data_IF_482058517926
#
_entry.id   IF_482058517926
#
_cell.length_a   1.000
_cell.length_b   1.000
_cell.length_c   1.000
_cell.angle_alpha   90.00
_cell.angle_beta   90.00
_cell.angle_gamma   90.00
#
_symmetry.space_group_name_H-M   'P 1'
#
loop_
_entity.id
_entity.type
_entity.pdbx_description
1 polymer ?
#
# COMPACT_ATOMS: atom_id res chain seq x y z
N UNK A 1 35.07 2.49 21.45
CA UNK A 1 33.80 2.10 21.39
C UNK A 1 33.27 1.06 20.90
N UNK A 2 32.91 0.03 21.40
CA UNK A 2 32.25 -1.04 21.18
C UNK A 2 31.03 -0.76 20.53
N UNK A 3 30.77 -1.32 19.08
CA UNK A 3 29.81 -1.26 18.80
C UNK A 3 28.70 -1.68 18.70
N UNK A 4 27.07 -1.11 19.06
CA UNK A 4 26.32 -1.86 19.36
C UNK A 4 25.86 -2.71 18.43
N UNK A 5 25.33 -4.33 19.08
CA UNK A 5 25.15 -5.46 18.22
C UNK A 5 23.40 -5.88 18.75
N UNK A 6 22.94 -5.99 17.36
CA UNK A 6 21.46 -6.69 17.29
C UNK A 6 21.23 -7.92 16.80
N UNK A 7 20.29 -8.84 16.39
CA UNK A 7 20.19 -9.82 15.63
C UNK A 7 19.37 -8.92 14.78
N UNK A 8 18.42 -8.56 14.14
CA UNK A 8 17.48 -7.99 13.04
C UNK A 8 17.68 -6.90 13.37
N UNK A 9 17.71 -6.20 12.51
CA UNK A 9 17.52 -4.50 11.84
C UNK A 9 16.77 -4.30 11.31
N UNK A 10 15.20 -3.63 11.57
CA UNK A 10 14.26 -3.46 10.58
C UNK A 10 14.43 -1.99 10.56
N UNK A 11 14.32 -1.54 9.32
CA UNK A 11 15.10 -0.25 8.70
C UNK A 11 13.51 0.29 8.32
N UNK A 12 12.43 1.11 9.06
CA UNK A 12 11.49 1.96 8.76
C UNK A 12 10.08 1.19 9.60
N UNK A 13 9.42 2.55 10.45
CA UNK A 13 8.34 2.00 11.64
C UNK A 13 7.20 2.51 11.02
N UNK A 14 6.85 2.14 9.35
CA UNK A 14 5.38 2.21 8.87
C UNK A 14 5.19 0.55 8.90
N UNK A 15 3.35 0.78 8.46
CA UNK A 15 2.83 -1.26 8.24
C UNK A 15 3.59 -2.26 8.21
N UNK A 16 4.35 -2.12 6.93
CA UNK A 16 5.44 -3.06 6.88
C UNK A 16 6.67 -3.33 7.61
N UNK A 17 6.89 -2.39 8.20
CA UNK A 17 8.11 -2.79 9.23
C UNK A 17 7.73 -3.12 10.11
N UNK A 18 6.43 -2.68 10.83
CA UNK A 18 5.64 -3.25 12.32
C UNK A 18 5.04 -4.67 11.82
N UNK A 19 4.62 -5.05 10.71
CA UNK A 19 4.20 -6.46 10.54
C UNK A 19 5.60 -6.98 10.42
N UNK A 20 6.30 -6.53 9.95
CA UNK A 20 7.89 -7.41 9.83
C UNK A 20 7.98 -7.55 11.54
N UNK A 21 8.28 -6.66 12.48
CA UNK A 21 9.19 -7.28 13.60
C UNK A 21 7.71 -7.85 14.61
N UNK A 22 6.69 -7.88 14.15
CA UNK A 22 5.26 -8.37 15.17
C UNK A 22 5.85 -9.86 14.77
N UNK A 23 6.04 -10.53 13.31
CA UNK A 23 6.05 -12.07 12.75
C UNK A 23 7.46 -12.25 13.28
N UNK A 24 8.63 -11.59 13.36
CA UNK A 24 9.77 -11.77 13.74
C UNK A 24 9.94 -12.16 15.50
N UNK A 25 9.46 -11.35 15.74
CA UNK A 25 8.96 -11.84 17.24
C UNK A 25 8.54 -13.13 17.78
N UNK A 26 7.49 -13.67 17.09
CA UNK A 26 6.71 -14.53 17.02
C UNK A 26 7.14 -15.91 15.98
N UNK A 27 8.94 -15.82 15.92
CA UNK A 27 10.01 -16.84 15.45
C UNK A 27 10.63 -16.55 16.34
N UNK A 28 10.66 -16.09 17.51
CA UNK A 28 11.61 -16.16 18.53
C UNK A 28 12.96 -15.12 18.07
N UNK A 29 12.99 -14.24 17.19
CA UNK A 29 14.06 -13.18 16.78
C UNK A 29 13.83 -11.92 17.45
N UNK A 30 14.82 -11.25 17.59
CA UNK A 30 14.91 -9.85 19.02
C UNK A 30 15.12 -8.84 18.08
N UNK A 31 14.30 -8.70 16.95
CA UNK A 31 14.16 -7.16 16.02
C UNK A 31 14.62 -5.92 16.79
N UNK A 32 15.10 -5.31 16.70
CA UNK A 32 15.05 -3.82 16.84
C UNK A 32 14.59 -2.54 15.55
N UNK A 33 13.91 -1.96 15.85
CA UNK A 33 13.16 -1.02 14.31
C UNK A 33 14.03 -0.02 14.80
N UNK A 34 14.19 0.70 13.17
CA UNK A 34 15.25 2.32 13.06
C UNK A 34 13.92 3.35 12.14
N UNK A 35 14.17 4.44 12.49
CA UNK A 35 12.97 5.31 12.11
C UNK A 35 13.67 6.39 12.06
N UNK A 36 14.27 7.30 11.43
CA UNK A 36 14.09 8.74 11.41
C UNK A 36 13.00 9.84 12.20
N UNK A 37 11.83 9.28 11.14
CA UNK A 37 10.72 9.89 11.61
C UNK A 37 9.80 9.64 12.97
N UNK A 38 10.31 8.60 13.12
CA UNK A 38 8.94 7.67 14.32
C UNK A 38 7.78 6.83 13.97
N UNK A 39 6.68 6.32 14.44
CA UNK A 39 6.20 5.19 14.33
C UNK A 39 5.38 6.25 12.84
N UNK A 40 4.52 5.60 12.29
CA UNK A 40 3.81 5.98 10.98
C UNK A 40 3.61 7.28 10.67
N UNK A 41 4.91 8.03 10.02
CA UNK A 41 4.98 9.62 9.92
C UNK A 41 5.42 9.21 8.30
N UNK A 42 5.20 8.22 7.74
CA UNK A 42 5.37 8.16 6.32
C UNK A 42 4.04 7.86 5.94
N UNK A 43 3.93 7.08 4.87
CA UNK A 43 2.54 6.55 3.59
C UNK A 43 1.96 6.03 3.98
N UNK A 44 2.16 5.17 5.53
CA UNK A 44 0.72 4.44 6.49
C UNK A 44 -0.17 4.86 7.14
N UNK A 45 0.71 6.66 7.45
CA UNK A 45 -0.60 7.73 8.17
C UNK A 45 -1.58 7.92 7.29
N UNK A 46 -1.34 8.22 6.48
CA UNK A 46 -2.81 8.46 5.42
C UNK A 46 -3.40 7.81 4.16
N UNK A 47 -2.91 6.39 4.36
CA UNK A 47 -3.52 5.60 3.09
C UNK A 47 -5.37 5.47 3.49
N UNK A 48 -6.13 4.95 2.52
CA UNK A 48 -7.75 5.43 1.91
C UNK A 48 -8.16 4.33 3.60
N UNK A 49 -7.58 3.66 3.78
CA UNK A 49 -7.66 2.55 5.45
C UNK A 49 -8.50 1.69 4.80
N UNK A 50 -8.42 1.08 2.98
CA UNK A 50 -9.08 0.15 2.56
C UNK A 50 -8.45 -1.01 2.99
N UNK A 51 -8.86 -2.27 3.17
CA UNK A 51 -8.13 -3.53 3.72
C UNK A 51 -9.23 -4.48 2.65
N UNK A 52 -8.53 -4.48 1.66
CA UNK A 52 -9.23 -5.48 0.63
C UNK A 52 -8.12 -6.55 0.32
N UNK A 53 -9.04 -7.83 1.34
CA UNK A 53 -8.93 -9.33 1.04
C UNK A 53 -8.84 -9.83 -0.57
N UNK A 54 -9.17 -9.68 -1.56
CA UNK A 54 -10.01 -9.44 -2.58
C UNK A 54 -9.33 -8.69 -3.56
N UNK A 55 -8.57 -7.84 -2.97
CA UNK A 55 -7.59 -7.32 -4.01
C UNK A 55 -6.70 -7.68 -4.61
N UNK A 56 -6.20 -7.87 -5.80
CA UNK A 56 -5.99 -8.89 -7.20
C UNK A 56 -5.25 -7.84 -8.42
N UNK A 57 -6.08 -6.72 -8.65
CA UNK A 57 -5.77 -6.16 -9.91
C UNK A 57 -4.80 -5.59 -10.00
N UNK A 58 -3.80 -5.39 -10.70
CA UNK A 58 -2.56 -4.34 -10.87
C UNK A 58 -2.86 -3.10 -11.23
N UNK A 59 -2.12 -1.90 -11.07
CA UNK A 59 -2.80 -1.03 -11.33
C UNK A 59 -2.42 -1.18 -12.92
N UNK A 60 -1.50 -1.16 -13.12
CA UNK A 60 -1.27 -1.55 -15.27
C UNK A 60 -2.02 -2.59 -15.86
N UNK A 61 -3.02 -2.64 -16.51
CA UNK A 61 -4.28 -2.99 -17.08
C UNK A 61 -4.07 -2.84 -18.92
N UNK A 62 -4.18 -3.72 -19.38
CA UNK A 62 -4.36 -4.19 -20.97
C UNK A 62 -5.57 -2.81 -20.97
N UNK A 63 -5.00 -1.89 -21.98
CA UNK A 63 -6.38 -0.85 -22.78
C UNK A 63 -6.01 0.45 -22.01
N UNK A 64 -5.18 0.72 -20.79
CA UNK A 64 -5.06 1.96 -20.01
C UNK A 64 -4.17 2.50 -20.87
N UNK A 65 -3.48 2.19 -21.49
CA UNK A 65 -2.13 3.05 -22.32
C UNK A 65 -3.36 4.05 -23.12
N UNK A 66 -4.26 3.30 -23.74
CA UNK A 66 -5.08 4.60 -24.37
C UNK A 66 -5.99 5.24 -23.73
N UNK A 67 -5.99 5.50 -22.42
CA UNK A 67 -6.26 6.43 -21.34
C UNK A 67 -5.49 7.50 -20.91
N UNK A 68 -4.22 7.18 -21.21
CA UNK A 68 -3.08 8.06 -20.41
C UNK A 68 -3.22 9.31 -21.34
N UNK A 69 -3.43 9.28 -22.08
CA UNK A 69 -3.41 10.76 -23.09
C UNK A 69 -4.54 11.82 -22.30
N UNK A 70 -5.52 11.00 -22.43
CA UNK A 70 -6.95 11.96 -21.91
C UNK A 70 -6.56 12.21 -20.51
N UNK A 71 -5.97 11.61 -19.55
CA UNK A 71 -5.80 12.03 -18.01
C UNK A 71 -4.88 12.69 -17.98
N UNK A 72 -3.90 12.95 -18.66
CA UNK A 72 -2.85 13.83 -18.65
C UNK A 72 -3.12 15.10 -19.00
N UNK A 73 -4.10 14.98 -20.09
CA UNK A 73 -4.82 16.33 -20.69
C UNK A 73 -6.52 16.77 -19.22
N UNK A 74 -6.63 16.09 -18.56
CA UNK A 74 -7.62 16.02 -17.47
C UNK A 74 -6.27 16.96 -16.08
N UNK A 75 -6.98 18.29 -16.21
CA UNK A 75 -6.15 18.71 -14.87
C UNK A 75 -6.89 18.39 -13.23
N UNK A 76 -8.25 17.43 -13.78
CA UNK A 76 -9.07 16.51 -12.58
C UNK A 76 -8.70 15.39 -12.98
N UNK A 77 -7.79 14.78 -13.96
CA UNK A 77 -7.89 13.10 -14.08
C UNK A 77 -7.16 12.73 -12.60
N UNK A 78 -7.30 11.10 -12.27
CA UNK A 78 -7.13 10.54 -11.54
C UNK A 78 -5.01 10.10 -11.57
N UNK A 79 -4.59 11.08 -12.65
CA UNK A 79 -2.59 10.62 -12.73
C UNK A 79 -2.56 11.62 -13.09
N UNK A 80 -1.18 12.76 -12.71
CA UNK A 80 -0.47 13.96 -13.02
C UNK A 80 0.58 13.60 -13.07
N UNK A 81 1.45 14.03 -14.30
CA UNK A 81 3.14 13.66 -14.22
C UNK A 81 3.43 15.23 -14.67
N UNK A 82 4.72 15.80 -13.18
CA UNK A 82 4.93 17.02 -13.25
C UNK A 82 5.78 17.39 -14.76
N UNK A 83 5.80 18.37 -15.52
CA UNK A 83 6.56 18.49 -16.75
C UNK A 83 8.14 18.29 -16.29
N UNK A 84 8.50 18.92 -15.62
CA UNK A 84 9.88 18.74 -15.09
C UNK A 84 10.24 17.48 -14.43
N UNK A 85 9.78 16.59 -14.26
CA UNK A 85 9.83 14.78 -13.60
C UNK A 85 9.45 13.93 -14.63
N UNK A 86 8.64 14.39 -16.12
CA UNK A 86 8.39 13.48 -16.97
C UNK A 86 9.74 12.17 -17.45
N UNK A 87 10.45 13.47 -17.84
CA UNK A 87 12.00 12.50 -18.15
C UNK A 87 12.63 11.26 -17.10
N UNK A 88 12.33 11.58 -16.08
CA UNK A 88 13.05 10.78 -14.99
C UNK A 88 12.19 9.77 -14.48
N UNK A 89 10.79 9.88 -14.99
CA UNK A 89 9.66 8.73 -14.54
C UNK A 89 9.09 7.78 -16.26
N UNK A 90 10.12 8.71 -17.36
CA UNK A 90 9.96 7.63 -18.72
C UNK A 90 10.46 6.23 -17.91
N UNK A 91 11.67 5.95 -17.95
CA UNK A 91 11.94 4.33 -17.59
C UNK A 91 11.15 3.68 -17.06
N UNK A 92 10.35 4.03 -15.73
CA UNK A 92 9.49 3.52 -14.99
C UNK A 92 8.36 3.52 -15.62
N UNK A 93 7.80 4.36 -16.59
CA UNK A 93 6.70 4.73 -17.47
C UNK A 93 6.70 3.21 -18.45
N UNK A 94 7.90 3.04 -18.76
CA UNK A 94 7.86 2.37 -20.27
C UNK A 94 7.80 0.87 -19.43
N UNK A 95 8.17 0.91 -18.04
CA UNK A 95 7.94 -0.85 -17.62
C UNK A 95 6.63 -1.06 -17.07
N UNK A 96 6.30 0.27 -16.96
CA UNK A 96 4.73 -0.24 -16.30
C UNK A 96 3.44 -0.04 -17.52
N UNK A 97 3.97 0.42 -18.71
CA UNK A 97 3.41 -0.35 -20.13
C UNK A 97 3.74 -1.76 -20.15
N UNK A 98 4.67 -2.28 -20.25
CA UNK A 98 5.08 -3.77 -20.41
C UNK A 98 4.31 -4.46 -19.56
N UNK A 99 4.46 -3.82 -18.28
CA UNK A 99 3.36 -4.99 -17.37
C UNK A 99 2.08 -4.62 -17.16
N UNK A 100 1.53 -3.60 -18.34
CA UNK A 100 -0.10 -3.93 -18.62
C UNK A 100 -0.30 -4.89 -19.84
N UNK A 101 0.51 -6.07 -20.38
CA UNK A 101 0.28 -6.82 -21.21
C UNK A 101 -0.53 -7.88 -20.22
N UNK A 102 -2.22 -8.42 -21.06
CA UNK A 102 -2.33 -9.03 -20.55
C UNK A 102 -2.07 -10.88 -19.49
N UNK A 103 -0.74 -10.74 -20.32
CA UNK A 103 -0.17 -11.90 -19.72
C UNK A 103 0.93 -11.51 -18.83
N UNK A 104 1.27 -10.53 -17.98
CA UNK A 104 1.70 -9.90 -17.03
C UNK A 104 0.98 -9.49 -15.78
N UNK A 105 -0.41 -8.57 -16.54
CA UNK A 105 -1.27 -8.66 -15.53
C UNK A 105 -2.07 -10.02 -14.64
N UNK A 106 -2.10 -10.77 -15.67
CA UNK A 106 -2.59 -12.31 -14.75
C UNK A 106 -1.41 -12.78 -13.88
N UNK A 107 -0.39 -13.10 -14.01
CA UNK A 107 0.62 -13.24 -13.39
C UNK A 107 0.74 -12.41 -12.21
N UNK A 108 0.76 -10.75 -12.20
CA UNK A 108 0.56 -9.77 -11.17
C UNK A 108 -0.76 -10.23 -10.15
N UNK A 109 -2.23 -10.68 -10.70
CA UNK A 109 -3.42 -10.95 -9.97
C UNK A 109 -2.83 -11.97 -9.21
N UNK A 110 -2.52 -13.03 -9.55
CA UNK A 110 -1.87 -14.38 -8.51
C UNK A 110 -1.31 -14.03 -7.67
N UNK A 111 0.19 -13.78 -8.02
CA UNK A 111 1.11 -12.60 -7.06
C UNK A 111 0.45 -11.86 -5.87
N UNK A 112 -0.64 -11.02 -5.98
CA UNK A 112 -1.15 -10.05 -5.35
C UNK A 112 -2.39 -10.51 -4.60
N UNK A 113 -3.18 -11.56 -4.88
CA UNK A 113 -4.41 -12.60 -4.41
C UNK A 113 -3.43 -13.22 -3.47
N UNK A 114 -2.79 -13.99 -4.12
CA UNK A 114 -1.71 -15.02 -2.45
C UNK A 114 -1.16 -14.13 -1.28
N UNK A 115 -0.66 -12.84 -1.60
CA UNK A 115 -0.12 -11.93 -0.65
C UNK A 115 -1.29 -11.07 0.19
N UNK A 116 -2.66 -11.35 -0.45
CA UNK A 116 -3.75 -10.53 0.15
C UNK A 116 -4.82 -11.28 0.98
N UNK A 117 -4.90 -12.29 0.10
CA UNK A 117 -6.08 -12.85 0.82
C UNK A 117 -6.45 -13.23 2.40
N UNK A 118 -5.02 -13.31 2.84
CA UNK A 118 -5.04 -13.60 4.29
C UNK A 118 -5.25 -12.16 5.06
N UNK A 119 -5.60 -11.08 4.79
CA UNK A 119 -5.40 -9.76 5.21
C UNK A 119 -5.93 -10.04 7.01
N UNK A 120 -6.86 -9.83 7.01
CA UNK A 120 -7.54 -10.32 8.33
C UNK A 120 -7.18 -10.57 9.16
N UNK A 121 -6.66 -12.21 8.95
CA UNK A 121 -6.88 -13.21 9.46
C UNK A 121 -4.99 -12.65 10.58
N UNK A 122 -3.94 -12.05 9.15
CA UNK A 122 -2.54 -11.81 9.61
C UNK A 122 -2.89 -10.85 10.61
N UNK A 123 -3.96 -9.50 10.60
CA UNK A 123 -4.07 -8.15 11.38
C UNK A 123 -4.52 -9.06 12.65
N UNK A 124 -5.52 -10.17 12.72
CA UNK A 124 -5.88 -10.85 13.97
C UNK A 124 -4.57 -10.90 14.73
N UNK A 125 -3.65 -12.13 14.08
CA UNK A 125 -2.75 -12.73 14.57
C UNK A 125 -1.82 -11.36 15.50
N UNK A 126 -1.65 -9.96 14.45
CA UNK A 126 -0.82 -9.38 14.86
C UNK A 126 -1.29 -8.15 16.29
N UNK A 127 -2.38 -8.24 16.35
CA UNK A 127 -3.06 -7.35 17.12
C UNK A 127 -3.89 -8.00 18.16
N UNK A 128 -4.23 -9.04 17.80
CA UNK A 128 -5.41 -9.90 19.24
C UNK A 128 -6.86 -9.54 18.67
N UNK A 129 -7.84 -10.29 19.16
CA UNK A 129 -9.04 -9.87 19.20
C UNK A 129 -9.38 -8.76 19.53
N UNK A 130 -9.07 -8.05 20.63
CA UNK A 130 -9.67 -6.74 21.06
C UNK A 130 -9.05 -5.55 20.30
N UNK A 131 -8.20 -5.54 19.83
CA UNK A 131 -7.81 -4.38 19.16
C UNK A 131 -8.16 -4.54 17.38
N UNK A 132 -8.24 -5.56 17.01
CA UNK A 132 -8.65 -6.41 15.71
C UNK A 132 -10.25 -5.76 15.53
N UNK A 133 -10.89 -6.06 16.74
CA UNK A 133 -12.50 -5.48 16.48
C UNK A 133 -12.86 -4.18 16.94
N UNK A 134 -11.97 -3.34 17.44
CA UNK A 134 -11.89 -1.86 17.57
C UNK A 134 -11.52 -1.46 16.35
N UNK A 135 -10.43 -1.62 15.53
CA UNK A 135 -9.74 -0.85 14.54
C UNK A 135 -10.69 -1.35 13.18
N UNK A 136 -10.62 -3.05 13.29
CA UNK A 136 -11.11 -3.27 11.80
C UNK A 136 -12.34 -3.76 11.52
N UNK A 137 -12.56 -3.33 10.15
CA UNK A 137 -14.38 -3.38 9.97
C UNK A 137 -14.22 -4.55 8.87
N UNK A 138 -14.62 -5.87 8.88
CA UNK A 138 -14.90 -6.84 7.93
C UNK A 138 -16.34 -6.62 7.22
N UNK A 139 -16.80 -5.49 6.49
CA UNK A 139 -18.04 -4.62 6.09
C UNK A 139 -18.77 -5.48 4.83
N UNK A 140 -17.17 -5.66 4.01
CA UNK A 140 -17.45 -5.72 2.52
C UNK A 140 -16.87 -4.41 1.94
N UNK A 141 -16.87 -4.02 0.65
CA UNK A 141 -16.83 -2.71 -0.37
C UNK A 141 -16.92 -2.79 -1.27
N UNK A 142 -17.24 -1.73 -1.93
CA UNK A 142 -18.20 -1.28 -3.26
C UNK A 142 -17.14 -0.74 -4.53
N UNK A 143 -16.86 -1.34 -5.51
CA UNK A 143 -16.23 -0.34 -6.91
C UNK A 143 -17.37 -0.67 -7.72
N UNK A 144 -17.43 0.74 -7.65
CA UNK A 144 -18.30 1.71 -8.69
C UNK A 144 -18.22 1.43 -10.71
N UNK A 145 -18.94 0.45 -11.24
CA UNK A 145 -18.40 -0.05 -12.09
C UNK A 145 -19.18 1.31 -13.58
N UNK A 146 -17.65 0.97 -14.52
CA UNK A 146 -17.72 2.19 -16.04
C UNK A 146 -19.57 1.79 -16.73
N UNK A 147 -20.56 2.57 -16.82
CA UNK A 147 -21.86 2.32 -17.10
C UNK A 147 -22.60 1.24 -17.00
N UNK A 148 -23.51 0.61 -17.72
CA UNK A 148 -24.59 -0.33 -17.60
C UNK A 148 -23.57 -1.86 -17.77
N UNK A 149 -23.28 -1.65 -18.59
CA UNK A 149 -22.16 -2.50 -19.58
C UNK A 149 -20.90 -2.97 -19.21
N UNK A 150 -20.32 -3.96 -18.85
CA UNK A 150 -18.87 -4.49 -18.97
C UNK A 150 -17.77 -3.99 -19.77
N UNK A 151 -16.90 -3.19 -19.78
CA UNK A 151 -16.18 -2.99 -21.13
C UNK A 151 -14.57 -3.80 -21.06
N UNK A 152 -14.42 -3.56 -21.50
CA UNK A 152 -13.45 -4.82 -22.25
C UNK A 152 -12.30 -4.96 -20.95
N UNK A 153 -11.94 -4.20 -20.72
CA UNK A 153 -10.57 -3.96 -19.60
C UNK A 153 -11.70 -5.24 -17.81
N UNK A 154 -12.99 -4.51 -18.02
CA UNK A 154 -13.60 -4.95 -17.04
C UNK A 154 -14.21 -6.86 -17.24
N UNK A 155 -14.15 -6.85 -18.47
CA UNK A 155 -14.40 -8.10 -18.77
C UNK A 155 -13.18 -9.29 -18.86
N UNK A 156 -12.10 -8.69 -19.05
CA UNK A 156 -10.59 -9.52 -18.63
C UNK A 156 -10.68 -9.69 -16.66
N UNK A 157 -10.90 -8.28 -16.19
CA UNK A 157 -10.69 -8.26 -14.57
C UNK A 157 -11.69 -9.22 -14.56
N UNK A 158 -13.22 -9.52 -14.98
CA UNK A 158 -13.93 -11.29 -14.62
C UNK A 158 -13.20 -12.43 -14.73
N UNK A 159 -11.92 -12.37 -15.99
CA UNK A 159 -12.05 -13.61 -16.27
C UNK A 159 -10.77 -13.68 -15.12
N UNK A 160 -10.19 -12.90 -14.85
CA UNK A 160 -9.10 -12.79 -13.64
C UNK A 160 -9.73 -13.14 -12.48
N UNK A 161 -10.80 -12.91 -12.04
CA UNK A 161 -11.27 -13.55 -11.04
C UNK A 161 -12.18 -14.46 -10.78
N UNK A 162 -12.66 -14.72 -11.73
CA UNK A 162 -12.92 -16.38 -12.21
C UNK A 162 -11.94 -17.23 -11.79
N UNK A 163 -10.80 -17.25 -12.85
CA UNK A 163 -9.55 -17.53 -12.09
C UNK A 163 -8.99 -18.19 -10.85
N UNK A 164 -9.39 -17.11 -10.04
CA UNK A 164 -8.99 -16.82 -8.32
C UNK A 164 -9.78 -17.51 -7.90
N UNK A 165 -11.02 -17.69 -8.22
CA UNK A 165 -12.34 -18.19 -7.24
C UNK A 165 -12.59 -16.63 -6.29
N UNK A 166 -12.47 -15.66 -7.16
CA UNK A 166 -13.07 -14.55 -6.28
C UNK A 166 -14.59 -14.08 -6.15
N UNK A 167 -15.73 -14.15 -5.64
CA UNK A 167 -16.67 -13.49 -5.45
C UNK A 167 -16.69 -12.08 -5.71
N UNK A 168 -17.82 -12.06 -6.49
CA UNK A 168 -18.23 -10.78 -6.19
C UNK A 168 -20.19 -10.24 -6.51
N UNK A 169 -20.70 -9.24 -5.54
CA UNK A 169 -21.91 -9.03 -6.32
C UNK A 169 -22.38 -8.30 -7.15
N UNK A 170 -23.04 -8.52 -8.14
CA UNK A 170 -23.43 -7.35 -9.14
C UNK A 170 -24.25 -6.48 -8.38
N UNK A 171 -24.18 -5.05 -8.14
CA UNK A 171 -25.38 -4.30 -7.73
C UNK A 171 -26.19 -3.76 -8.63
N UNK A 172 -27.52 -3.41 -9.21
CA UNK A 172 -28.06 -2.20 -9.73
C UNK A 172 -28.45 -0.96 -9.22
N UNK A 173 -28.77 -0.10 -9.75
CA UNK A 173 -29.17 1.62 -9.76
C UNK A 173 -29.93 1.39 -7.84
N UNK A 174 -30.98 0.38 -7.99
CA UNK A 174 -31.94 0.69 -6.11
C UNK A 174 -31.07 0.06 -5.59
N UNK A 175 -30.07 -0.67 -5.37
CA UNK A 175 -29.28 -1.74 -4.54
C UNK A 175 -28.07 -0.53 -4.32
N UNK A 176 -27.86 0.15 -5.25
CA UNK A 176 -27.03 1.44 -4.93
C UNK A 176 -27.44 2.24 -3.80
N UNK A 177 -28.47 3.04 -4.09
CA UNK A 177 -29.42 3.54 -3.74
C UNK A 177 -29.63 3.65 -2.06
N UNK A 178 -29.68 2.03 -2.18
CA UNK A 178 -30.10 1.62 -0.81
C UNK A 178 -28.96 1.35 0.29
N UNK A 179 -27.97 1.15 -0.46
CA UNK A 179 -26.61 1.51 0.42
C UNK A 179 -25.86 2.93 0.30
N UNK A 180 -26.01 3.65 -0.54
CA UNK A 180 -25.57 4.52 -0.48
C UNK A 180 -26.63 5.98 -0.81
N UNK A 181 -27.27 6.29 0.13
CA UNK A 181 -28.24 7.24 0.19
C UNK A 181 -27.83 8.35 -0.63
N UNK A 182 -28.42 9.27 -1.83
CA UNK A 182 -28.05 9.80 -2.50
C UNK A 182 -27.51 10.00 -3.32
N UNK A 183 -26.60 8.90 -3.61
CA UNK A 183 -25.59 8.44 -4.97
C UNK A 183 -26.44 9.26 -6.10
N UNK A 184 -25.50 9.55 -6.80
CA UNK A 184 -25.81 10.79 -8.61
C UNK A 184 -26.76 9.63 -9.23
N UNK A 185 -27.54 9.70 -9.86
CA UNK A 185 -28.55 8.54 -10.88
C UNK A 185 -27.83 8.24 -12.09
N UNK A 186 -26.06 8.94 -12.37
CA UNK A 186 -25.21 8.19 -13.07
C UNK A 186 -24.89 6.64 -12.79
N UNK A 187 -24.64 6.72 -11.47
CA UNK A 187 -23.94 5.73 -10.79
C UNK A 187 -24.96 4.21 -10.95
N UNK A 188 -24.98 3.73 -12.25
CA UNK A 188 -25.64 2.46 -12.89
C UNK A 188 -25.77 1.06 -12.12
N UNK A 189 -24.15 0.91 -11.75
CA UNK A 189 -23.62 -0.55 -11.63
C UNK A 189 -22.72 -0.52 -10.75
N UNK A 190 -22.16 -1.28 -9.59
CA UNK A 190 -21.26 -1.86 -8.47
C UNK A 190 -21.09 -2.73 -8.60
N UNK A 191 -19.91 -3.36 -8.05
CA UNK A 191 -19.63 -4.61 -7.90
C UNK A 191 -18.78 -4.36 -6.10
N UNK A 192 -19.69 -5.53 -5.30
CA UNK A 192 -19.61 -5.17 -4.02
C UNK A 192 -18.52 -6.96 -3.83
N UNK A 193 -17.75 -7.00 -3.35
CA UNK A 193 -16.88 -7.95 -2.80
C UNK A 193 -17.01 -7.85 -1.06
N UNK A 194 -17.63 -9.01 -0.65
CA UNK A 194 -17.86 -9.45 1.01
C UNK A 194 -16.55 -9.27 1.69
N UNK A 195 -15.74 -9.62 1.31
CA UNK A 195 -14.40 -10.31 1.77
C UNK A 195 -13.37 -9.15 2.08
N UNK A 196 -13.96 -7.78 1.55
CA UNK A 196 -13.22 -6.51 1.80
C UNK A 196 -13.77 -5.71 3.33
N UNK A 197 -13.01 -4.83 3.56
CA UNK A 197 -13.17 -3.90 4.33
C UNK A 197 -12.42 -2.82 4.64
N UNK A 198 -12.27 -2.35 5.56
CA UNK A 198 -11.53 -1.06 6.22
C UNK A 198 -11.48 -0.87 7.66
N UNK A 199 -10.23 0.02 7.89
CA UNK A 199 -9.61 0.32 8.96
C UNK A 199 -10.34 1.33 9.49
N UNK A 200 -10.78 1.87 10.87
CA UNK A 200 -11.40 2.95 11.20
C UNK A 200 -10.50 4.14 11.34
N UNK A 201 -9.38 3.87 11.78
CA UNK A 201 -7.99 4.88 11.49
C UNK A 201 -6.71 3.87 11.21
N UNK A 202 -6.14 4.47 10.01
CA UNK A 202 -4.80 4.22 9.74
C UNK A 202 -4.02 4.18 10.53
N UNK A 203 -3.78 5.43 11.20
CA UNK A 203 -2.46 6.28 12.33
C UNK A 203 -2.70 5.19 13.66
N UNK A 204 -3.83 4.81 14.04
CA UNK A 204 -3.80 4.08 14.98
C UNK A 204 -3.90 2.49 14.78
N UNK A 205 -4.06 1.91 13.61
CA UNK A 205 -3.40 0.77 13.55
C UNK A 205 -2.42 0.41 13.70
N UNK A 206 -1.68 1.45 12.66
CA UNK A 206 -0.21 1.35 12.91
C UNK A 206 0.51 1.75 14.32
N UNK A 207 -0.28 2.09 15.50
CA UNK A 207 0.15 2.85 16.68
C UNK A 207 -0.10 1.27 17.05
N UNK A 208 -1.15 0.61 17.23
CA UNK A 208 -1.51 -0.84 17.91
C UNK A 208 -0.66 -1.76 17.24
N UNK A 209 0.12 -2.04 16.61
CA UNK A 209 1.00 -2.91 16.03
C UNK A 209 2.50 -2.33 16.66
N UNK A 210 2.66 -1.37 16.82
CA UNK A 210 3.53 -0.99 17.49
C UNK A 210 3.51 -1.09 19.14
N UNK A 211 2.34 -0.78 19.52
CA UNK A 211 2.20 -1.03 21.40
C UNK A 211 2.51 -2.70 21.29
N UNK A 212 1.99 -3.28 20.48
CA UNK A 212 2.07 -4.97 20.56
C UNK A 212 3.28 -5.08 20.62
N UNK A 213 4.62 -4.68 19.71
CA UNK A 213 5.85 -4.88 19.16
C UNK A 213 6.48 -4.55 20.61
N UNK A 214 6.30 -3.54 21.35
CA UNK A 214 7.12 -2.65 22.25
C UNK A 214 6.58 -3.78 23.94
N UNK A 215 5.26 -3.85 23.99
CA UNK A 215 4.94 -5.15 25.04
C UNK A 215 5.64 -6.94 24.92
N UNK A 216 5.85 -6.78 23.61
CA UNK A 216 6.82 -7.81 23.52
C UNK A 216 8.40 -7.63 23.36
N UNK A 217 8.76 -6.48 24.34
CA UNK A 217 9.98 -6.18 24.86
C UNK A 217 10.81 -5.32 23.14
N UNK A 218 10.13 -5.11 22.31
CA UNK A 218 10.67 -4.59 21.14
C UNK A 218 11.25 -3.37 21.23
N UNK A 219 11.99 -2.76 20.67
CA UNK A 219 12.89 -1.53 20.61
C UNK A 219 12.57 -0.66 19.56
N UNK A 220 12.25 1.07 19.43
CA UNK A 220 12.55 1.71 18.28
C UNK A 220 13.63 2.54 18.78
N UNK A 221 14.64 2.54 17.75
CA UNK A 221 15.61 3.44 17.62
C UNK A 221 14.90 4.44 16.44
N UNK A 222 14.74 6.01 16.73
CA UNK A 222 14.87 6.85 16.60
C UNK A 222 16.06 7.55 15.78
N UNK A 223 16.37 7.18 15.15
CA UNK A 223 17.77 7.07 13.78
C UNK A 223 17.34 6.85 12.40
N UNK A 224 17.92 7.82 11.69
CA UNK A 224 18.25 7.93 10.43
C UNK A 224 19.63 6.98 9.99
N UNK A 225 19.12 5.83 9.45
CA UNK A 225 19.80 4.51 8.94
C UNK A 225 20.76 5.59 6.95
N UNK A 226 21.98 5.71 7.30
CA UNK A 226 22.44 6.67 6.15
C UNK A 226 22.84 5.69 5.20
N UNK A 227 23.53 4.55 5.59
CA UNK A 227 24.00 3.67 4.71
C UNK A 227 24.37 2.29 5.35
N UNK A 228 24.13 0.92 4.66
CA UNK A 228 24.23 -0.23 4.85
C UNK A 228 25.49 -0.64 4.40
N UNK A 229 26.28 -1.27 5.22
CA UNK A 229 27.94 -1.83 4.79
C UNK A 229 28.25 -3.46 5.35
N UNK A 230 28.58 -4.19 4.24
CA UNK A 230 28.56 -5.97 4.85
C UNK A 230 30.00 -5.66 5.49
N UNK A 231 30.00 -6.42 6.72
CA UNK A 231 31.30 -6.86 7.32
C UNK A 231 30.93 -7.69 7.74
N UNK A 232 32.25 -8.52 8.10
CA UNK A 232 32.79 -9.98 8.35
C UNK A 232 31.31 -10.43 9.65
N UNK A 233 31.29 -9.30 10.90
CA UNK A 233 30.16 -10.10 11.82
C UNK A 233 28.95 -9.39 11.46
N UNK A 234 28.22 -9.64 10.09
CA UNK A 234 26.70 -8.83 9.49
C UNK A 234 27.04 -7.62 9.22
N UNK A 235 26.39 -7.02 9.03
CA UNK A 235 25.70 -5.36 8.67
C UNK A 235 26.18 -4.08 9.68
N UNK A 236 26.92 -3.58 9.31
CA UNK A 236 27.49 -1.88 9.75
C UNK A 236 26.14 -1.35 9.23
N UNK A 237 25.04 -0.78 10.27
CA UNK A 237 24.77 -0.05 9.54
C UNK A 237 24.87 1.82 10.52
N UNK A 238 24.93 2.79 9.35
CA UNK A 238 25.75 3.84 9.47
C UNK A 238 24.59 4.96 10.33
N UNK A 239 24.39 5.33 11.07
CA UNK A 239 22.98 6.14 11.77
C UNK A 239 22.97 7.27 12.01
N UNK A 240 22.36 7.58 12.01
CA UNK A 240 22.47 9.62 12.41
C UNK A 240 23.05 9.61 13.58
N UNK A 241 23.45 8.57 14.99
CA UNK A 241 23.75 8.62 16.07
C UNK A 241 24.73 7.90 16.45
N UNK A 242 25.08 6.60 16.13
CA UNK A 242 26.33 5.57 16.77
C UNK A 242 25.87 4.67 15.17
N UNK A 243 26.68 3.63 15.09
CA UNK A 243 27.41 2.95 14.56
C UNK A 243 26.63 1.58 15.24
N UNK A 244 25.66 0.59 14.40
CA UNK A 244 25.13 -0.79 15.00
C UNK A 244 25.83 -1.78 14.12
N UNK A 245 26.17 -2.95 14.58
CA UNK A 245 25.82 -4.42 13.80
C UNK A 245 24.70 -4.65 14.14
N UNK A 246 24.64 -6.07 12.87
CA UNK A 246 22.91 -6.30 12.57
C UNK A 246 23.31 -7.82 12.35
N UNK A 247 23.02 -8.81 13.01
CA UNK A 247 23.29 -10.06 11.78
C UNK A 247 22.56 -9.89 10.76
N UNK A 248 21.32 -9.78 10.77
CA UNK A 248 20.60 -9.63 9.60
C UNK A 248 19.63 -8.13 9.59
N UNK A 249 19.06 -7.74 8.24
CA UNK A 249 18.69 -6.55 8.01
C UNK A 249 17.50 -6.41 7.23
N UNK A 250 16.38 -5.73 7.27
CA UNK A 250 15.65 -5.61 6.70
C UNK A 250 14.83 -4.58 6.23
N UNK A 251 15.22 -4.30 5.20
CA UNK A 251 14.65 -2.68 4.03
C UNK A 251 13.41 -2.76 4.14
N UNK A 252 12.62 -1.77 5.04
CA UNK A 252 11.19 -1.36 4.83
C UNK A 252 10.51 0.16 4.81
N UNK A 253 12.19 0.89 4.75
CA UNK A 253 12.01 2.04 4.35
C UNK A 253 11.19 2.66 3.10
N UNK A 254 9.89 2.58 2.64
CA UNK A 254 8.92 2.83 2.29
C UNK A 254 9.90 3.22 0.38
N UNK A 255 9.42 4.45 0.50
CA UNK A 255 9.96 5.60 -0.61
C UNK A 255 11.65 5.82 -0.60
N UNK A 256 11.92 5.96 0.54
CA UNK A 256 13.43 6.18 0.65
C UNK A 256 13.95 4.51 0.50
N UNK A 257 13.83 3.36 0.07
CA UNK A 257 14.37 2.30 -0.06
C UNK A 257 15.38 2.15 -0.54
N UNK A 258 15.16 3.08 -2.08
CA UNK A 258 16.14 3.37 -3.03
C UNK A 258 17.71 4.02 -2.27
N UNK A 259 17.60 4.11 -1.48
CA UNK A 259 19.13 5.05 -0.80
C UNK A 259 19.60 4.15 0.01
N UNK A 260 19.14 3.43 0.33
CA UNK A 260 19.79 1.83 0.85
C UNK A 260 20.22 1.01 -0.05
N UNK A 261 19.39 0.47 -0.98
CA UNK A 261 19.31 -0.68 -1.58
C UNK A 261 20.21 -0.29 -3.31
N UNK A 262 20.24 0.76 -3.54
CA UNK A 262 21.10 1.30 -4.60
C UNK A 262 22.30 1.08 -4.69
N UNK A 263 23.21 2.06 -3.40
CA UNK A 263 24.61 1.50 -3.40
C UNK A 263 25.07 0.08 -3.14
N UNK A 264 24.07 -0.81 -2.93
CA UNK A 264 24.55 -2.51 -2.79
C UNK A 264 24.16 -3.16 -3.84
N UNK A 265 24.04 -2.35 -5.29
CA UNK A 265 23.45 -2.69 -6.69
C UNK A 265 22.00 -3.32 -6.66
N UNK A 266 21.25 -3.52 -6.03
CA UNK A 266 20.08 -4.02 -5.94
C UNK A 266 19.07 -2.97 -6.26
N UNK A 267 18.95 -2.51 -7.87
CA UNK A 267 18.40 -1.61 -8.83
C UNK A 267 16.77 -2.05 -8.66
N UNK A 268 16.42 -2.09 -8.07
CA UNK A 268 14.72 -2.39 -8.00
C UNK A 268 14.14 -0.74 -8.67
N UNK A 269 13.81 -1.03 -9.52
CA UNK A 269 12.13 0.26 -10.73
C UNK A 269 11.56 0.88 -9.64
N UNK A 270 11.89 1.01 -8.28
CA UNK A 270 10.75 1.68 -7.29
C UNK A 270 11.12 3.27 -7.76
N UNK A 271 9.49 3.59 -8.26
CA UNK A 271 9.27 5.30 -7.84
C UNK A 271 8.23 5.62 -6.63
N UNK A 272 7.97 6.81 -6.71
CA UNK A 272 7.67 7.55 -5.72
C UNK A 272 6.20 8.29 -6.62
N UNK A 273 4.84 7.26 -6.20
CA UNK A 273 3.48 7.67 -6.70
C UNK A 273 2.94 8.87 -5.13
N UNK A 274 2.72 9.98 -5.69
CA UNK A 274 2.44 10.58 -4.59
C UNK A 274 0.75 10.80 -4.26
N UNK A 275 0.33 10.22 -3.48
CA UNK A 275 -1.10 10.32 -2.98
C UNK A 275 -1.54 11.23 -2.13
N UNK A 276 -3.15 11.93 -2.26
CA UNK A 276 -3.32 13.01 -1.45
C UNK A 276 -5.13 12.26 -0.87
N UNK A 277 -5.13 12.70 0.20
CA UNK A 277 -6.55 12.51 0.59
C UNK A 277 -6.73 13.74 2.02
N UNK A 278 -8.60 13.72 1.90
CA UNK A 278 -9.48 14.83 2.16
C UNK A 278 -9.69 14.10 3.73
N UNK A 279 -9.53 14.29 4.94
CA UNK A 279 -10.66 13.67 6.00
C UNK A 279 -11.26 15.00 6.22
N UNK A 280 -12.87 14.83 6.07
CA UNK A 280 -13.74 14.95 6.29
C UNK A 280 -14.57 15.02 7.95
N UNK A 281 -15.24 15.72 8.24
CA UNK A 281 -16.09 15.56 9.49
C UNK A 281 -17.03 14.32 8.85
N UNK A 282 -17.92 14.41 9.94
CA UNK A 282 -18.90 13.56 9.90
C UNK A 282 -19.88 13.99 8.73
N UNK A 283 -19.99 13.06 7.73
CA UNK A 283 -20.83 13.56 6.42
C UNK A 283 -22.80 13.69 6.91
N UNK A 284 -23.55 14.68 6.08
CA UNK A 284 -25.06 14.64 5.63
C UNK A 284 -25.77 13.61 5.62
N UNK A 285 -24.86 12.53 4.54
CA UNK A 285 -25.40 11.42 4.63
C UNK A 285 -24.59 10.49 4.80
N UNK A 286 -25.33 9.70 5.37
CA UNK A 286 -24.05 8.49 5.96
C UNK A 286 -23.69 7.49 4.87
N UNK A 287 -22.42 7.24 5.17
CA UNK A 287 -21.74 6.39 4.43
C UNK A 287 -21.04 5.18 5.15
N UNK A 288 -22.05 3.52 4.93
CA UNK A 288 -21.40 2.81 5.89
C UNK A 288 -20.30 1.86 5.04
N UNK A 289 -20.25 1.88 4.04
CA UNK A 289 -19.56 0.65 3.56
C UNK A 289 -18.57 2.08 2.75
N UNK A 290 -17.13 1.23 2.28
CA UNK A 290 -16.49 1.57 1.58
C UNK A 290 -16.69 1.69 0.17
N UNK A 291 -16.78 3.27 -0.63
CA UNK A 291 -16.95 3.29 -2.19
C UNK A 291 -15.50 2.92 -2.61
N UNK A 292 -15.35 2.86 -3.63
CA UNK A 292 -14.30 3.04 -4.83
C UNK A 292 -14.84 3.46 -6.38
N UNK A 293 -14.34 5.14 -6.58
CA UNK A 293 -14.83 5.24 -7.95
C UNK A 293 -13.42 5.05 -9.10
N UNK A 294 -13.34 3.98 -9.40
CA UNK A 294 -11.84 3.88 -10.00
C UNK A 294 -11.81 4.88 -11.13
N UNK A 295 -13.01 5.44 -11.76
CA UNK A 295 -12.79 5.86 -13.13
C UNK A 295 -12.13 7.29 -12.97
N UNK A 296 -12.50 7.34 -11.62
CA UNK A 296 -11.84 9.03 -10.83
C UNK A 296 -10.56 8.71 -10.18
N UNK A 297 -10.27 7.52 -9.88
CA UNK A 297 -8.95 7.74 -8.50
C UNK A 297 -9.74 7.76 -7.46
N UNK A 298 -10.33 7.91 -6.77
CA UNK A 298 -11.25 8.42 -5.88
C UNK A 298 -11.90 7.12 -4.67
N UNK A 299 -11.37 6.79 -3.38
CA UNK A 299 -12.02 6.43 -2.78
C UNK A 299 -12.43 7.05 -1.33
N UNK A 300 -13.75 6.43 -1.19
CA UNK A 300 -14.59 7.48 0.01
C UNK A 300 -14.26 6.13 1.23
N UNK A 301 -13.97 6.11 2.38
CA UNK A 301 -13.80 5.04 3.34
C UNK A 301 -14.24 6.31 4.68
N UNK A 302 -15.41 5.75 5.16
CA UNK A 302 -16.03 5.77 6.41
C UNK A 302 -15.25 6.19 7.37
N UNK A 303 -14.62 7.08 8.63
CA UNK A 303 -13.62 6.27 9.52
C UNK A 303 -14.24 6.94 10.61
N UNK A 304 -13.10 6.82 11.75
CA UNK A 304 -13.76 7.58 12.83
C UNK A 304 -13.82 8.63 13.48
N UNK A 305 -13.61 9.34 12.37
CA UNK A 305 -13.20 11.12 12.51
C UNK A 305 -14.47 11.63 11.61
N UNK A 306 -15.08 10.59 10.64
CA UNK A 306 -15.81 10.96 9.53
C UNK A 306 -15.60 10.26 8.24
N UNK A 307 -15.27 11.19 7.30
CA UNK A 307 -15.46 10.72 6.05
C UNK A 307 -13.99 10.70 5.10
N UNK A 308 -13.51 9.95 5.06
CA UNK A 308 -11.94 10.29 4.25
C UNK A 308 -12.07 9.91 2.38
N UNK A 309 -11.67 11.05 1.93
CA UNK A 309 -11.30 10.97 0.39
C UNK A 309 -10.04 11.13 0.09
N UNK A 310 -9.41 9.60 -0.68
CA UNK A 310 -8.37 9.35 -1.10
C UNK A 310 -8.09 9.22 -2.08
N UNK A 311 -6.78 9.49 -3.22
CA UNK A 311 -6.79 9.15 -4.48
C UNK A 311 -5.89 9.83 -5.01
N UNK A 312 -6.24 10.07 -6.57
CA UNK A 312 -5.24 10.67 -6.72
C UNK A 312 -3.40 10.35 -6.97
N UNK A 313 -2.98 10.30 -8.29
CA UNK A 313 -1.61 10.06 -8.63
C UNK A 313 -0.99 11.09 -9.01
N UNK A 314 0.39 11.72 -8.28
CA UNK A 314 1.29 12.63 -8.86
C UNK A 314 2.67 11.94 -8.98
N UNK A 315 3.15 11.78 -10.15
CA UNK A 315 4.62 11.75 -10.16
C UNK A 315 5.71 13.05 -9.85
N UNK A 316 6.31 13.31 -8.92
CA UNK A 316 7.02 14.37 -8.86
C UNK A 316 8.01 14.00 -7.94
N UNK A 317 8.52 12.53 -7.84
CA UNK A 317 9.81 12.87 -6.85
C UNK A 317 9.28 12.96 -5.60
N UNK A 318 10.22 13.09 -4.78
CA UNK A 318 10.24 12.69 -3.01
C UNK A 318 10.67 14.68 -2.74
N UNK A 319 11.43 15.29 -3.51
CA UNK A 319 11.47 16.63 -2.93
C UNK A 319 10.81 18.05 -3.23
N UNK A 320 9.57 17.86 -4.96
CA UNK A 320 9.01 18.45 -5.15
C UNK A 320 7.81 19.75 -3.98
N UNK A 321 7.22 20.40 -3.84
CA UNK A 321 6.17 20.31 -2.59
C UNK A 321 5.14 19.64 -3.18
N UNK A 322 4.45 19.59 -2.26
CA UNK A 322 3.10 19.23 -2.54
C UNK A 322 2.30 19.86 -3.57
N UNK A 323 1.08 19.55 -4.61
CA UNK A 323 0.13 20.24 -4.70
C UNK A 323 -1.33 19.68 -4.36
N UNK A 324 -1.69 20.94 -3.59
CA UNK A 324 -3.00 20.68 -2.55
C UNK A 324 -4.32 20.87 -3.64
N UNK A 325 -3.98 20.87 -5.03
CA UNK A 325 -5.21 20.96 -5.90
C UNK A 325 -5.52 19.49 -5.98
N UNK A 326 -4.50 19.00 -5.99
CA UNK A 326 -4.47 17.21 -6.08
C UNK A 326 -5.62 16.57 -4.88
N UNK A 327 -5.86 17.37 -4.05
CA UNK A 327 -6.52 17.20 -2.45
C UNK A 327 -8.04 17.21 -3.01
N UNK A 328 -8.12 18.41 -3.16
CA UNK A 328 -9.22 19.30 -3.53
C UNK A 328 -10.40 18.63 -4.83
N UNK A 329 -9.41 18.49 -5.69
CA UNK A 329 -10.14 17.62 -7.06
C UNK A 329 -11.37 16.47 -6.12
N UNK A 330 -10.13 15.48 -5.12
CA UNK A 330 -11.39 14.25 -4.69
C UNK A 330 -12.40 14.96 -3.93
N UNK A 331 -12.67 16.39 -3.52
CA UNK A 331 -13.85 17.29 -3.22
C UNK A 331 -14.57 17.08 -4.16
N UNK A 332 -14.27 17.14 -5.24
CA UNK A 332 -15.34 17.98 -6.38
C UNK A 332 -15.46 16.53 -6.55
N UNK A 333 -14.62 15.61 -6.52
CA UNK A 333 -15.48 14.22 -7.24
C UNK A 333 -16.72 13.48 -6.19
N UNK A 334 -16.26 13.97 -4.87
CA UNK A 334 -17.24 13.37 -3.95
C UNK A 334 -18.56 14.40 -4.55
N UNK A 335 -18.67 15.88 -4.75
CA UNK A 335 -19.99 16.61 -4.69
C UNK A 335 -20.67 16.03 -5.87
N UNK A 336 -19.69 15.72 -7.02
CA UNK A 336 -20.31 15.15 -8.55
C UNK A 336 -21.20 13.67 -8.03
N UNK A 337 -20.33 13.18 -7.00
CA UNK A 337 -21.04 11.50 -6.67
C UNK A 337 -22.43 11.77 -5.72
N UNK A 338 -22.21 12.46 -5.22
CA UNK A 338 -22.90 12.44 -3.73
C UNK A 338 -23.58 14.40 -3.76
N UNK A 339 -24.65 14.75 -4.80
CA UNK A 339 -25.20 16.02 -4.73
C UNK A 339 -25.71 16.27 -3.83
N UNK A 340 -25.48 17.36 -2.75
CA UNK A 340 -25.44 17.77 -1.52
C UNK A 340 -25.47 17.46 -0.13
N UNK A 341 -24.67 16.07 -0.29
CA UNK A 341 -23.63 15.96 0.94
C UNK A 341 -22.88 17.05 1.63
N UNK A 342 -23.27 17.42 2.65
CA UNK A 342 -22.26 18.53 3.27
C UNK A 342 -21.51 17.64 4.29
N UNK A 343 -20.34 18.25 4.58
CA UNK A 343 -18.98 17.52 4.76
C UNK A 343 -17.89 18.99 5.44
N UNK A 344 -17.40 18.72 6.69
CA UNK A 344 -16.30 20.12 7.04
C UNK A 344 -15.30 19.09 6.09
N UNK A 345 -14.34 19.99 5.84
CA UNK A 345 -13.42 19.38 5.49
C UNK A 345 -11.99 20.36 6.86
N UNK A 346 -11.72 18.90 7.04
CA UNK A 346 -10.77 18.82 8.78
C UNK A 346 -9.37 19.15 8.36
N UNK A 347 -8.77 18.45 6.98
CA UNK A 347 -7.24 17.63 6.94
C UNK A 347 -6.79 17.70 5.66
N UNK A 348 -6.19 17.84 5.09
CA UNK A 348 -5.28 17.50 3.66
C UNK A 348 -4.16 17.05 4.33
N UNK A 349 -3.68 16.20 3.37
CA UNK A 349 -2.62 15.14 3.43
C UNK A 349 -1.97 14.54 1.88
N UNK A 350 -0.53 14.68 2.09
CA UNK A 350 -0.27 14.05 0.97
C UNK A 350 1.45 12.77 1.82
N UNK A 351 1.44 11.64 1.02
CA UNK A 351 2.08 10.88 1.04
C UNK A 351 2.69 9.86 -0.11
N UNK A 352 4.02 9.70 0.13
CA UNK A 352 4.84 8.97 -1.01
C UNK A 352 4.38 7.07 -1.20
N UNK A 353 3.48 6.81 -1.97
CA UNK A 353 3.81 5.43 -2.43
C UNK A 353 4.67 5.06 -2.80
N UNK A 354 5.54 3.73 -2.34
CA UNK A 354 6.44 3.41 -3.08
C UNK A 354 6.02 2.01 -4.25
N UNK A 355 5.64 2.48 -4.95
CA UNK A 355 5.25 1.83 -6.60
C UNK A 355 6.21 1.10 -7.05
N UNK A 356 6.17 0.02 -7.40
CA UNK A 356 6.72 -0.90 -8.97
C UNK A 356 5.95 -0.82 -10.06
N UNK A 357 5.92 -0.88 -11.11
CA UNK A 357 5.74 -0.66 -12.32
C UNK A 357 4.51 -1.69 -12.37
N UNK A 358 4.99 -3.58 -12.29
CA UNK A 358 3.99 -4.37 -12.12
C UNK A 358 3.43 -4.63 -10.73
N UNK A 359 3.34 -3.75 -10.33
CA UNK A 359 2.53 -3.35 -9.34
C UNK A 359 2.52 -4.52 -7.84
N UNK A 360 3.51 -5.78 -7.59
CA UNK A 360 3.44 -6.59 -7.11
C UNK A 360 5.03 -6.29 -6.32
N UNK A 361 4.68 -5.66 -5.13
CA UNK A 361 5.93 -6.08 -3.65
C UNK A 361 6.94 -6.99 -4.28
N UNK A 362 8.47 -6.13 -3.87
CA UNK A 362 9.60 -6.57 -3.58
C UNK A 362 9.84 -6.99 -2.26
N UNK A 363 9.63 -8.77 -2.20
CA UNK A 363 9.82 -9.11 -0.46
C UNK A 363 10.95 -10.54 -0.98
N UNK A 364 11.98 -10.12 0.20
CA UNK A 364 12.83 -11.52 0.24
C UNK A 364 14.28 -10.80 0.69
N UNK A 365 15.19 -12.04 -0.15
CA UNK A 365 16.50 -12.04 0.43
C UNK A 365 17.48 -10.80 -0.77
N UNK A 366 18.47 -9.91 -0.73
CA UNK A 366 18.77 -9.29 -1.54
C UNK A 366 20.16 -10.08 -2.01
N UNK A 367 20.28 -10.30 -3.71
CA UNK A 367 21.13 -10.69 -4.03
C UNK A 367 22.30 -10.48 -4.04
N UNK A 368 23.43 -11.62 -4.12
CA UNK A 368 24.72 -11.58 -3.46
C UNK A 368 24.96 -10.97 -2.11
N UNK A 369 24.14 -10.89 -1.11
CA UNK A 369 24.21 -9.79 -0.04
C UNK A 369 23.75 -10.27 1.32
N UNK A 370 24.02 -11.52 1.85
CA UNK A 370 23.87 -12.64 2.82
C UNK A 370 23.44 -11.82 3.75
N UNK A 371 22.10 -12.24 4.80
CA UNK A 371 21.32 -11.54 5.88
C UNK A 371 20.93 -10.02 5.48
N UNK A 372 21.09 -10.01 4.39
CA UNK A 372 19.93 -8.46 3.75
C UNK A 372 18.84 -8.94 3.42
N UNK A 373 17.42 -8.31 3.79
CA UNK A 373 16.61 -8.71 3.30
C UNK A 373 15.52 -7.34 2.78
N UNK A 374 14.88 -6.89 1.79
CA UNK A 374 14.25 -5.76 1.66
C UNK A 374 12.19 -6.39 1.42
N UNK A 375 11.45 -5.36 2.15
CA UNK A 375 10.26 -5.54 1.93
C UNK A 375 9.63 -4.61 1.44
N UNK A 376 9.69 -3.83 -0.11
CA UNK A 376 9.10 -2.70 -0.31
C UNK A 376 8.46 -2.81 -1.67
N UNK A 377 8.19 -1.91 -2.04
CA UNK A 377 7.15 -0.78 -3.89
C UNK A 377 5.97 -1.47 -3.36
N UNK A 378 5.22 -1.85 -1.92
CA UNK A 378 3.71 -1.77 -2.00
C UNK A 378 2.96 -1.17 -3.04
N UNK A 379 3.21 0.18 -3.32
CA UNK A 379 2.40 0.88 -3.94
C UNK A 379 1.10 1.24 -3.23
N UNK A 380 0.04 0.84 -3.48
CA UNK A 380 -1.57 1.33 -3.13
C UNK A 380 -1.68 0.36 -1.99
N UNK A 381 -1.10 -0.70 -1.85
CA UNK A 381 -1.36 -1.49 -1.15
C UNK A 381 -0.87 -2.29 -0.02
N UNK A 382 0.02 -1.36 0.62
CA UNK A 382 0.72 -1.59 1.74
C UNK A 382 0.05 -1.85 3.11
N UNK A 383 -0.90 -1.27 3.12
CA UNK A 383 -2.02 -1.73 4.42
C UNK A 383 -2.18 -3.03 4.20
N UNK A 384 -2.93 -3.50 2.84
CA UNK A 384 -3.75 -4.86 2.35
C UNK A 384 -2.08 -6.14 2.67
N UNK A 385 -1.35 -5.79 1.89
CA UNK A 385 0.02 -7.15 2.07
C UNK A 385 0.56 -7.10 2.96
N UNK A 386 1.17 -5.77 4.12
CA UNK A 386 1.68 -5.95 5.35
C UNK A 386 1.60 -7.17 6.09
N UNK A 387 0.84 -7.43 6.86
CA UNK A 387 0.58 -9.19 7.86
C UNK A 387 1.20 -10.03 6.70
N UNK A 388 1.19 -10.29 5.35
CA UNK A 388 1.51 -11.70 5.03
C UNK A 388 2.82 -11.45 4.93
N UNK A 389 3.51 -9.99 4.25
CA UNK A 389 4.74 -9.45 3.55
C UNK A 389 5.56 -9.65 4.92
N UNK A 390 5.40 -9.31 6.18
CA UNK A 390 5.92 -9.61 7.60
C UNK A 390 6.09 -11.33 7.88
N UNK A 391 5.09 -12.18 7.63
CA UNK A 391 5.36 -13.50 7.89
C UNK A 391 6.25 -13.94 6.97
N UNK A 392 5.83 -13.93 5.66
CA UNK A 392 6.87 -14.55 4.51
C UNK A 392 8.39 -13.62 4.98
N UNK A 393 8.66 -12.35 5.43
CA UNK A 393 10.26 -12.29 5.92
C UNK A 393 10.44 -12.93 7.26
N UNK A 394 9.55 -13.17 7.96
CA UNK A 394 10.11 -13.84 9.47
C UNK A 394 10.32 -15.21 8.51
N UNK A 395 9.63 -15.89 8.29
CA UNK A 395 9.36 -17.17 7.63
C UNK A 395 11.43 -17.42 6.99
N UNK A 396 11.61 -16.47 5.94
CA UNK A 396 12.42 -16.22 4.79
C UNK A 396 13.91 -16.28 6.32
N UNK A 397 14.02 -15.22 7.26
CA UNK A 397 15.04 -14.92 7.96
C UNK A 397 15.25 -15.90 8.77
N UNK A 398 13.73 -16.68 9.33
CA UNK A 398 13.89 -17.79 10.20
C UNK A 398 14.37 -19.26 9.41
N UNK A 399 14.19 -19.38 8.59
CA UNK A 399 14.74 -20.64 7.53
C UNK A 399 13.27 -21.72 7.67
N UNK A 400 12.27 -21.01 8.24
CA UNK A 400 11.29 -21.30 7.93
C UNK A 400 10.16 -21.91 6.67
N UNK A 401 9.68 -22.78 6.13
CA UNK A 401 8.77 -22.60 4.87
C UNK A 401 7.92 -21.50 4.80
N UNK A 402 7.73 -21.20 3.88
CA UNK A 402 7.03 -19.82 3.39
C UNK A 402 5.65 -20.08 3.11
N UNK A 403 4.78 -19.49 3.62
CA UNK A 403 3.44 -19.78 3.70
C UNK A 403 2.76 -19.57 2.21
N UNK A 404 3.63 -18.67 1.02
CA UNK A 404 3.25 -18.16 -0.13
C UNK A 404 4.56 -18.43 -1.16
N UNK A 405 4.37 -18.59 -2.02
CA UNK A 405 5.71 -18.78 -2.99
C UNK A 405 5.80 -17.51 -2.66
N UNK A 406 7.58 -17.15 -2.33
CA UNK A 406 7.95 -16.30 -2.76
C UNK A 406 8.62 -15.94 -4.13
N UNK A 407 8.72 -16.53 -4.82
CA UNK A 407 9.47 -16.33 -6.38
C UNK A 407 8.40 -15.30 -6.89
N UNK A 408 7.28 -14.78 -6.75
CA UNK A 408 6.72 -13.48 -7.60
C UNK A 408 7.22 -12.39 -6.83
N UNK A 409 7.54 -12.55 -5.85
CA UNK A 409 8.32 -11.49 -5.03
C UNK A 409 9.76 -11.13 -5.12
N UNK A 410 10.18 -11.68 -5.12
CA UNK A 410 11.51 -11.93 -5.46
C UNK A 410 12.17 -11.11 -6.30
N UNK A 411 13.02 -9.79 -5.73
CA UNK A 411 14.06 -8.90 -5.78
C UNK A 411 14.88 -8.88 -7.21
N UNK A 412 15.07 -10.32 -7.87
CA UNK A 412 16.01 -10.82 -8.99
C UNK A 412 14.82 -10.71 -9.82
N UNK A 413 13.93 -10.90 -10.11
CA UNK A 413 12.84 -10.74 -11.44
C UNK A 413 12.85 -9.20 -11.97
N UNK A 414 13.60 -8.21 -11.50
CA UNK A 414 14.12 -6.67 -11.94
C UNK A 414 16.18 -6.86 -12.97
N UNK A 415 16.64 -8.22 -12.28
CA UNK A 415 17.61 -8.15 -13.25
C UNK A 415 18.87 -8.26 -11.99
N UNK A 416 18.85 -7.77 -10.68
CA UNK A 416 19.27 -7.54 -9.82
C UNK A 416 19.85 -8.90 -8.93
#
# INVERSE_FOLDING_TARGET
MTADRVDVAVIGAGVIGLSCVGFLQQHGRAPVLFDAAGVANGASFGTAGLINGDAHLPVALPGMLWRVPGWLMDPYGPVWVRPGYLLRAAPWLMQWVLASRASAARRGARALHALHRGVFDGYRTLLGESDFGRLLCQSGGVVLARGERPGKDELLANAIRGELGIGCETLGPDRLRELFPGIASFAKRGLLFPNNGYTLSPHKLVDALFDRYVERGGTLRQEHVLKLIPGPDGWQLLTSKANVIAQTVVVCAGAWSKTLLYPLGARIPLETERGYHLQLGVPSIPIALPLIHRARGLAITPMAEGLRLAGTVELAGLDAPPDETRAIVLRRHLDELFPGMKAETRRLWMGFRPSLPDSVAAIGPVAFHPGLFAAVGHGHDGMIGAPSTGRLIAELVSGSPPHVDPAPYALARFGT
#
